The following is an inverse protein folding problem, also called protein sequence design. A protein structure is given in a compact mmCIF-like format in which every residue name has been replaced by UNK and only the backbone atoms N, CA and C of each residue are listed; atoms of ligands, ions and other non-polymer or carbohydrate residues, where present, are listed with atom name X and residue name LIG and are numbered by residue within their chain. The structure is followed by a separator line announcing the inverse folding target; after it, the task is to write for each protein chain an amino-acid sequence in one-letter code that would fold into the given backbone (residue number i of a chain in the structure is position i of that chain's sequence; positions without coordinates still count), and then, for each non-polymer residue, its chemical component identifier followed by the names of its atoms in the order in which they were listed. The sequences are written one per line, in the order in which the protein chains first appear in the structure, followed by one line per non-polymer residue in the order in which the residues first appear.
data_IF_014407906593
#
_entry.id   IF_014407906593
#
_cell.length_a   1.000
_cell.length_b   1.000
_cell.length_c   1.000
_cell.angle_alpha   90.00
_cell.angle_beta   90.00
_cell.angle_gamma   90.00
#
_symmetry.space_group_name_H-M   'P 1'
#
loop_
_entity.id
_entity.type
_entity.pdbx_description
1 polymer ?
#
# COMPACT_ATOMS: atom_id res chain seq x y z
N UNK A 1 -11.21 -35.97 0.96
CA UNK A 1 -11.38 -36.76 -0.62
C UNK A 1 -12.96 -35.85 -0.95
N UNK A 2 -13.13 -35.12 -2.00
CA UNK A 2 -13.92 -34.03 -2.71
C UNK A 2 -14.56 -34.85 -3.79
N UNK A 3 -15.51 -35.08 -4.35
CA UNK A 3 -16.22 -35.86 -5.41
C UNK A 3 -17.27 -35.09 -5.96
N UNK A 4 -17.39 -33.79 -5.69
CA UNK A 4 -18.03 -32.72 -6.56
C UNK A 4 -17.54 -31.62 -6.43
N UNK A 5 -17.78 -30.79 -7.09
CA UNK A 5 -17.31 -29.34 -6.54
C UNK A 5 -18.25 -28.66 -5.65
N UNK A 6 -19.15 -29.04 -5.63
CA UNK A 6 -20.40 -28.53 -4.80
C UNK A 6 -20.07 -28.77 -2.99
N UNK A 7 -18.77 -29.76 -2.81
CA UNK A 7 -18.84 -29.93 -1.60
C UNK A 7 -17.63 -29.20 -1.01
N UNK A 8 -16.99 -28.03 -2.05
CA UNK A 8 -16.02 -27.34 -1.95
C UNK A 8 -16.31 -26.12 -1.06
N UNK A 9 -16.49 -25.92 0.28
CA UNK A 9 -16.76 -24.92 0.65
C UNK A 9 -15.42 -23.80 0.81
N UNK A 10 -16.08 -22.62 1.57
CA UNK A 10 -14.73 -21.44 1.50
C UNK A 10 -14.44 -21.54 3.04
N UNK A 11 -13.42 -21.32 3.39
CA UNK A 11 -12.42 -21.37 4.49
C UNK A 11 -13.35 -20.82 5.27
N UNK A 12 -13.61 -21.33 6.66
CA UNK A 12 -13.87 -20.21 7.84
C UNK A 12 -13.63 -20.82 9.62
N UNK A 13 -13.76 -19.90 10.13
CA UNK A 13 -13.13 -19.69 11.47
C UNK A 13 -13.93 -20.94 12.73
N UNK A 14 -15.12 -21.54 12.20
CA UNK A 14 -15.33 -22.62 12.65
C UNK A 14 -15.31 -23.95 12.84
N UNK A 15 -14.73 -24.01 11.06
CA UNK A 15 -14.40 -25.53 11.10
C UNK A 15 -13.32 -25.43 10.69
N UNK A 16 -12.37 -24.84 10.25
CA UNK A 16 -10.81 -24.85 9.80
C UNK A 16 -9.79 -24.00 10.40
N UNK A 17 -10.04 -23.49 11.16
CA UNK A 17 -8.98 -22.63 12.09
C UNK A 17 -8.35 -23.15 13.43
N UNK A 18 -7.34 -23.17 12.98
CA UNK A 18 -6.59 -23.79 14.53
C UNK A 18 -5.94 -22.83 15.21
N UNK A 19 -6.83 -21.77 16.17
CA UNK A 19 -6.61 -20.58 17.09
C UNK A 19 -6.88 -19.51 16.14
N UNK A 20 -6.32 -18.30 16.08
CA UNK A 20 -6.77 -17.31 15.16
C UNK A 20 -6.23 -16.89 14.01
N UNK A 21 -5.17 -17.81 13.92
CA UNK A 21 -4.93 -17.42 12.18
C UNK A 21 -4.71 -18.42 11.28
N UNK A 22 -4.25 -19.62 12.15
CA UNK A 22 -3.84 -21.19 11.78
C UNK A 22 -4.82 -22.14 11.18
N UNK A 23 -4.68 -22.86 10.21
CA UNK A 23 -5.56 -23.77 9.97
C UNK A 23 -5.00 -25.09 9.70
N UNK A 24 -5.60 -25.77 9.82
CA UNK A 24 -5.89 -27.07 9.96
C UNK A 24 -5.97 -27.97 8.35
N UNK A 25 -6.52 -27.07 7.21
CA UNK A 25 -6.63 -27.33 6.20
C UNK A 25 -5.91 -26.46 5.41
N UNK A 26 -4.75 -26.11 5.60
CA UNK A 26 -3.60 -25.07 5.18
C UNK A 26 -3.70 -25.07 3.65
N UNK A 27 -3.84 -26.52 2.60
CA UNK A 27 -3.97 -26.21 0.98
C UNK A 27 -4.86 -25.80 0.91
N UNK A 28 -6.08 -25.98 1.02
CA UNK A 28 -7.36 -25.22 0.56
C UNK A 28 -7.50 -23.62 1.05
N UNK A 29 -7.02 -23.48 2.10
CA UNK A 29 -6.92 -21.98 2.55
C UNK A 29 -5.50 -20.84 1.44
N UNK A 30 -4.67 -21.64 1.43
CA UNK A 30 -3.89 -21.31 0.41
C UNK A 30 -4.39 -21.28 -0.92
N UNK A 31 -5.01 -22.42 -1.41
CA UNK A 31 -5.59 -22.24 -2.77
C UNK A 31 -6.99 -21.02 -2.33
N UNK A 32 -7.41 -20.51 -1.47
CA UNK A 32 -8.57 -19.87 -1.47
C UNK A 32 -7.83 -18.61 -1.37
N UNK A 33 -6.50 -18.10 -0.60
CA UNK A 33 -6.50 -16.99 -0.38
C UNK A 33 -5.53 -16.87 -2.58
N UNK A 34 -5.24 -17.17 -3.21
CA UNK A 34 -5.01 -17.58 -4.44
C UNK A 34 -5.92 -17.02 -5.44
N UNK A 35 -6.95 -17.54 -4.63
CA UNK A 35 -8.22 -17.42 -5.63
C UNK A 35 -8.68 -15.79 -5.88
N UNK A 36 -8.94 -15.73 -4.56
CA UNK A 36 -9.29 -14.17 -4.16
C UNK A 36 -8.41 -13.00 -5.08
N UNK A 37 -7.26 -13.67 -4.58
CA UNK A 37 -6.27 -12.74 -5.22
C UNK A 37 -6.60 -12.90 -6.72
N UNK A 38 -6.41 -13.50 -7.76
CA UNK A 38 -6.54 -13.40 -8.89
C UNK A 38 -8.02 -13.03 -9.43
N UNK A 39 -9.32 -13.51 -8.46
CA UNK A 39 -10.60 -12.93 -8.68
C UNK A 39 -10.59 -11.82 -9.34
N UNK A 40 -10.28 -11.08 -7.66
CA UNK A 40 -9.57 -9.21 -7.93
C UNK A 40 -9.15 -9.13 -8.93
N UNK A 41 -7.81 -9.29 -9.49
CA UNK A 41 -6.97 -9.50 -10.73
C UNK A 41 -7.75 -9.00 -11.72
N UNK A 42 -8.87 -10.13 -11.71
CA UNK A 42 -8.89 -10.38 -13.16
C UNK A 42 -10.02 -9.34 -13.22
N UNK A 43 -10.86 -8.56 -12.14
CA UNK A 43 -11.73 -7.58 -12.35
C UNK A 43 -11.39 -6.33 -12.59
N UNK A 44 -9.91 -5.67 -12.17
CA UNK A 44 -8.99 -4.86 -12.55
C UNK A 44 -8.25 -5.11 -14.08
N UNK A 45 -8.09 -6.05 -14.37
CA UNK A 45 -7.58 -6.25 -16.01
C UNK A 45 -8.61 -6.11 -16.83
N UNK A 46 -9.95 -6.32 -16.83
CA UNK A 46 -11.19 -6.30 -17.45
C UNK A 46 -11.03 -4.45 -17.41
N UNK A 47 -11.43 -4.02 -16.38
CA UNK A 47 -11.24 -2.41 -16.98
C UNK A 47 -10.11 -2.07 -17.19
N UNK A 48 -8.94 -2.27 -16.85
CA UNK A 48 -7.24 -1.81 -17.54
C UNK A 48 -7.44 -2.32 -19.07
N UNK A 49 -7.98 -3.25 -19.45
CA UNK A 49 -8.42 -3.79 -21.07
C UNK A 49 -8.64 -3.06 -21.85
N UNK A 50 -10.48 -2.50 -20.99
CA UNK A 50 -11.06 -1.58 -21.68
C UNK A 50 -10.73 -0.66 -21.89
N UNK A 51 -10.18 -0.14 -20.90
CA UNK A 51 -9.49 1.81 -21.16
C UNK A 51 -8.37 1.53 -21.87
N UNK A 52 -7.41 0.86 -21.75
CA UNK A 52 -6.46 0.60 -23.08
C UNK A 52 -6.94 0.68 -24.49
N UNK A 53 -7.88 -0.17 -24.62
CA UNK A 53 -8.95 -0.25 -25.77
C UNK A 53 -9.09 1.06 -26.13
N UNK A 54 -10.19 1.66 -25.56
CA UNK A 54 -10.77 3.03 -25.96
C UNK A 54 -9.70 4.11 -25.92
N UNK A 55 -8.67 4.42 -25.42
CA UNK A 55 -7.77 5.50 -24.85
C UNK A 55 -6.66 4.91 -24.53
N UNK A 56 -5.72 4.08 -25.36
CA UNK A 56 -4.48 3.52 -25.71
C UNK A 56 -3.06 4.21 -25.00
N UNK A 57 -3.73 5.50 -24.86
CA UNK A 57 -2.15 6.37 -24.37
C UNK A 57 -2.27 7.15 -23.01
N UNK A 58 -3.39 6.22 -22.63
CA UNK A 58 -4.25 6.96 -20.98
C UNK A 58 -3.26 6.41 -20.25
N UNK A 59 -2.90 6.77 -19.19
CA UNK A 59 -2.32 5.84 -17.87
C UNK A 59 -3.22 5.21 -17.10
N UNK A 60 -3.51 3.70 -16.95
CA UNK A 60 -4.22 3.23 -15.89
C UNK A 60 -3.41 2.92 -14.59
N UNK A 61 -3.62 2.96 -13.79
CA UNK A 61 -3.62 2.31 -12.26
C UNK A 61 -4.62 2.59 -10.96
N UNK A 62 -4.02 1.55 -10.15
CA UNK A 62 -4.67 1.33 -8.80
C UNK A 62 -4.16 1.59 -7.98
N UNK A 63 -5.04 2.22 -6.77
CA UNK A 63 -4.28 2.57 -5.20
C UNK A 63 -4.36 1.04 -4.73
N UNK A 64 -2.87 0.86 -4.04
CA UNK A 64 -2.42 -0.50 -3.38
C UNK A 64 -2.09 -0.37 -1.85
N UNK A 65 -2.21 -1.13 -1.15
CA UNK A 65 -2.03 -0.68 -0.27
C UNK A 65 -0.23 -1.31 1.18
N UNK A 66 0.94 -1.39 0.45
CA UNK A 66 1.73 -1.19 0.89
C UNK A 66 2.27 -3.06 0.79
N UNK A 67 2.41 -3.63 2.43
CA UNK A 67 2.37 -5.18 1.89
C UNK A 67 0.87 -5.68 2.62
N UNK A 68 -0.05 -5.79 1.60
CA UNK A 68 -1.19 -6.29 1.78
C UNK A 68 -1.36 -7.98 1.43
N UNK A 69 -1.53 -8.61 2.39
CA UNK A 69 -1.63 -10.00 2.84
C UNK A 69 -3.02 -10.87 1.62
N UNK A 70 -4.21 -10.32 1.51
CA UNK A 70 -5.31 -10.48 0.49
C UNK A 70 -4.37 -10.58 -0.88
N UNK A 71 -3.86 -9.98 -1.33
CA UNK A 71 -3.48 -9.10 -2.62
C UNK A 71 -2.80 -9.27 -3.43
N UNK A 72 -2.03 -10.59 -4.24
CA UNK A 72 -0.46 -10.32 -4.48
C UNK A 72 -0.07 -9.59 -5.06
N UNK A 73 0.34 -8.62 -5.39
CA UNK A 73 0.73 -7.45 -6.24
C UNK A 73 1.61 -7.43 -6.84
N UNK A 74 2.49 -8.85 -6.86
CA UNK A 74 3.76 -9.20 -8.16
C UNK A 74 2.86 -9.45 -9.46
N UNK A 75 1.58 -10.06 -9.36
CA UNK A 75 0.74 -10.55 -10.52
C UNK A 75 -0.37 -8.96 -10.94
N UNK A 76 -0.01 -8.07 -9.75
CA UNK A 76 -1.13 -7.15 -10.12
C UNK A 76 0.08 -5.80 -11.15
N UNK A 77 1.07 -5.93 -10.84
CA UNK A 77 2.10 -5.23 -11.59
C UNK A 77 1.87 -5.01 -12.62
N UNK A 78 2.14 -6.21 -13.91
CA UNK A 78 1.82 -6.06 -15.39
C UNK A 78 0.77 -5.18 -15.92
N UNK A 79 -0.50 -5.03 -14.68
CA UNK A 79 -1.92 -4.35 -15.52
C UNK A 79 -1.68 -3.14 -14.68
N UNK A 80 -0.87 -2.27 -14.33
CA UNK A 80 -0.79 -1.21 -14.12
C UNK A 80 0.14 -0.35 -14.78
N UNK A 81 -0.11 0.68 -15.35
CA UNK A 81 0.88 1.36 -16.08
C UNK A 81 1.91 2.29 -15.02
N UNK A 82 2.09 2.95 -13.67
CA UNK A 82 2.31 3.22 -13.11
C UNK A 82 2.00 2.35 -11.48
N UNK A 83 2.87 1.88 -10.25
CA UNK A 83 2.69 1.10 -9.47
C UNK A 83 2.32 2.61 -8.43
N UNK A 84 1.01 2.65 -8.25
CA UNK A 84 0.27 3.85 -7.03
C UNK A 84 0.40 3.28 -6.03
N UNK A 85 0.56 3.89 -4.43
CA UNK A 85 -0.08 3.03 -3.25
C UNK A 85 -0.44 4.21 -2.45
N UNK A 86 -1.05 3.77 -1.15
CA UNK A 86 -1.38 5.01 -0.10
C UNK A 86 -0.68 4.17 1.06
N UNK A 87 -0.07 5.16 1.83
CA UNK A 87 0.68 5.54 2.90
C UNK A 87 0.45 6.43 3.78
N UNK A 88 -0.14 5.17 4.97
CA UNK A 88 -0.64 6.28 6.05
C UNK A 88 0.09 5.09 7.25
N UNK A 89 1.29 5.42 7.79
CA UNK A 89 1.74 5.08 8.88
C UNK A 89 1.59 5.36 10.02
N UNK A 90 1.38 4.82 11.41
CA UNK A 90 0.90 5.57 12.62
C UNK A 90 2.01 5.91 12.76
N UNK A 91 1.93 6.91 14.04
CA UNK A 91 3.39 8.12 14.77
C UNK A 91 4.25 6.83 15.39
N UNK A 92 3.92 5.57 15.33
CA UNK A 92 4.71 4.87 16.01
C UNK A 92 5.18 3.82 15.48
N UNK A 93 5.01 3.99 14.14
CA UNK A 93 5.36 3.06 12.29
C UNK A 93 6.64 3.17 12.69
N UNK A 94 8.09 1.88 12.81
CA UNK A 94 9.05 2.68 12.28
C UNK A 94 8.97 3.29 11.27
N UNK A 95 10.40 4.08 10.72
CA UNK A 95 10.67 4.80 9.71
C UNK A 95 11.26 3.73 8.47
N UNK A 96 11.90 2.56 8.97
CA UNK A 96 12.91 1.81 8.15
C UNK A 96 11.13 0.76 7.23
N UNK A 97 10.42 0.58 8.78
CA UNK A 97 9.31 -0.36 8.01
C UNK A 97 8.60 0.67 6.39
N UNK A 98 8.50 1.84 6.74
CA UNK A 98 7.97 2.68 5.77
C UNK A 98 8.70 3.03 4.36
N UNK A 99 10.02 2.90 4.62
CA UNK A 99 11.39 2.46 3.93
C UNK A 99 10.99 1.59 3.25
N UNK A 100 11.16 0.14 3.96
CA UNK A 100 10.80 -0.95 3.15
C UNK A 100 9.31 -1.47 2.09
N UNK A 101 8.33 -0.41 2.76
CA UNK A 101 7.14 -0.32 1.53
C UNK A 101 6.82 0.53 0.70
N UNK A 102 8.09 1.94 0.70
CA UNK A 102 8.53 2.27 -0.54
C UNK A 102 9.42 1.57 -1.43
N UNK A 103 9.91 0.43 -1.25
CA UNK A 103 10.73 -0.17 -1.59
C UNK A 103 10.35 -1.13 -2.46
N UNK A 104 9.42 -2.44 -1.89
CA UNK A 104 8.72 -2.66 -2.38
C UNK A 104 7.54 -2.33 -3.29
N UNK A 105 6.93 -1.35 -3.37
CA UNK A 105 6.21 -0.69 -4.42
C UNK A 105 7.36 -0.59 -5.73
N UNK A 106 8.21 -0.18 -5.63
CA UNK A 106 9.61 0.35 -6.57
C UNK A 106 9.82 -1.03 -7.27
N UNK A 107 9.73 -1.98 -6.38
CA UNK A 107 10.38 -3.34 -6.40
C UNK A 107 9.35 -4.16 -7.28
N UNK A 108 8.34 -3.74 -7.32
CA UNK A 108 6.86 -4.41 -8.34
C UNK A 108 7.22 -4.41 -9.93
N UNK A 109 8.00 -2.90 -10.62
CA UNK A 109 8.13 -2.70 -11.96
C UNK A 109 9.79 -2.60 -12.16
N UNK A 110 10.40 -3.91 -11.33
CA UNK A 110 11.65 -3.16 -11.75
C UNK A 110 12.81 -2.44 -11.53
N UNK A 111 12.25 -1.47 -10.07
CA UNK A 111 12.93 -0.30 -10.27
C UNK A 111 12.36 0.97 -10.68
N UNK A 112 11.46 0.64 -11.34
CA UNK A 112 10.22 2.23 -11.95
C UNK A 112 10.08 2.71 -11.08
N UNK A 113 9.48 3.99 -11.23
CA UNK A 113 8.90 4.75 -10.22
C UNK A 113 7.93 4.81 -9.95
N UNK A 114 7.79 5.01 -9.01
CA UNK A 114 5.98 4.81 -8.85
C UNK A 114 5.55 6.21 -7.92
N UNK A 115 4.12 6.27 -7.62
CA UNK A 115 2.76 7.24 -6.98
C UNK A 115 2.57 7.07 -5.63
N UNK A 116 3.18 7.77 -4.63
CA UNK A 116 2.67 8.19 -3.30
C UNK A 116 1.12 8.75 -3.65
N UNK A 117 0.11 7.56 -4.34
CA UNK A 117 -0.85 8.23 -4.59
C UNK A 117 -2.13 9.17 -3.03
N UNK A 118 -1.44 8.26 -2.01
CA UNK A 118 -2.25 8.89 -1.28
C UNK A 118 -1.44 9.27 0.18
N UNK A 119 -1.31 10.11 1.10
CA UNK A 119 -1.28 10.21 2.40
C UNK A 119 -1.87 11.34 2.83
N UNK A 120 -1.62 11.18 4.66
CA UNK A 120 -2.35 12.73 5.14
C UNK A 120 -1.67 13.71 4.93
N UNK A 121 -2.30 15.16 4.87
CA UNK A 121 -1.17 16.31 5.19
C UNK A 121 -0.92 16.17 6.30
N UNK A 122 -2.37 15.94 7.61
CA UNK A 122 -1.94 15.84 8.75
C UNK A 122 -2.40 14.94 9.78
N UNK A 123 -3.98 14.40 10.61
CA UNK A 123 -3.64 13.24 11.10
C UNK A 123 -5.36 12.40 9.95
N UNK A 124 -5.13 11.15 10.67
CA UNK A 124 -5.58 10.20 9.81
C UNK A 124 -6.76 9.60 10.93
N UNK A 125 -8.05 9.60 10.67
CA UNK A 125 -9.41 9.24 11.59
C UNK A 125 -9.54 7.61 12.60
N UNK A 126 -8.54 6.84 11.46
CA UNK A 126 -8.75 5.72 11.68
C UNK A 126 -7.46 4.79 12.76
N UNK A 127 -7.15 5.67 13.42
CA UNK A 127 -6.04 5.56 14.47
C UNK A 127 -6.34 5.19 15.56
N UNK A 128 -6.03 4.57 16.63
CA UNK A 128 -6.25 5.10 17.85
C UNK A 128 -6.36 6.19 18.47
N UNK A 129 -5.55 7.30 17.69
CA UNK A 129 -5.65 8.30 17.89
C UNK A 129 -5.49 9.21 16.79
N UNK A 130 -6.27 10.14 16.95
CA UNK A 130 -6.12 10.89 15.49
C UNK A 130 -4.73 11.90 15.52
N UNK A 131 -3.48 11.52 16.07
CA UNK A 131 -2.27 12.40 16.18
C UNK A 131 -2.38 13.14 15.39
N UNK A 132 -2.00 14.52 15.60
CA UNK A 132 -1.57 16.06 14.15
C UNK A 132 -0.02 15.20 14.09
N UNK A 133 -0.07 15.70 12.70
CA UNK A 133 1.57 15.46 12.66
C UNK A 133 2.29 17.29 13.31
N UNK A 134 2.92 17.10 13.53
CA UNK A 134 3.87 17.77 14.16
C UNK A 134 4.61 18.92 12.94
N UNK A 135 4.97 19.83 13.33
CA UNK A 135 5.36 21.21 11.53
C UNK A 135 6.68 19.95 10.85
N UNK A 136 6.93 19.97 9.86
CA UNK A 136 7.69 19.30 8.47
C UNK A 136 7.42 17.98 8.76
N UNK A 137 6.85 17.04 9.75
CA UNK A 137 6.66 15.89 9.25
C UNK A 137 6.02 15.36 7.72
N UNK A 138 4.97 15.81 7.73
CA UNK A 138 4.47 15.83 6.73
C UNK A 138 5.39 15.95 5.32
N UNK A 139 6.58 17.08 5.23
CA UNK A 139 7.43 17.20 4.34
C UNK A 139 8.73 15.84 4.71
N UNK A 140 8.67 15.77 5.48
CA UNK A 140 9.79 14.99 5.76
C UNK A 140 9.13 13.74 5.14
N UNK A 141 7.86 13.14 5.24
CA UNK A 141 7.61 11.45 5.01
C UNK A 141 7.46 11.72 3.46
N UNK A 142 7.10 12.89 2.70
CA UNK A 142 6.74 13.13 1.60
C UNK A 142 8.21 13.04 0.72
N UNK A 143 9.58 13.45 1.27
CA UNK A 143 11.02 13.52 1.07
C UNK A 143 11.11 12.13 1.41
N UNK A 144 10.75 10.81 2.17
CA UNK A 144 11.55 9.49 2.08
C UNK A 144 10.47 8.90 0.73
N UNK A 145 9.40 9.64 0.43
CA UNK A 145 8.99 8.61 -0.83
C UNK A 145 9.90 9.12 -2.11
N UNK A 146 10.18 10.08 -1.97
CA UNK A 146 10.44 10.60 -3.31
C UNK A 146 11.80 9.92 -3.41
N UNK A 147 12.65 9.91 -1.55
CA UNK A 147 14.35 9.35 -2.07
C UNK A 147 13.94 7.74 -2.05
N UNK A 148 12.97 7.21 -2.26
CA UNK A 148 12.61 5.89 -2.26
C UNK A 148 12.27 5.95 -3.48
N UNK A 149 12.00 6.57 -4.60
CA UNK A 149 11.69 6.60 -6.27
C UNK A 149 10.40 7.15 -6.64
N UNK A 150 9.98 7.45 -5.52
CA UNK A 150 8.19 8.08 -6.32
C UNK A 150 8.41 9.33 -6.83
N UNK A 151 7.59 9.26 -7.79
CA UNK A 151 7.57 10.66 -9.05
C UNK A 151 6.67 11.65 -8.60
N UNK A 152 5.95 11.28 -7.69
CA UNK A 152 4.74 12.17 -7.14
C UNK A 152 4.57 11.98 -5.49
N UNK A 153 3.73 13.00 -4.92
CA UNK A 153 3.10 13.15 -3.72
C UNK A 153 1.62 13.79 -3.79
N UNK A 154 1.11 13.19 -3.42
CA UNK A 154 -0.61 13.22 -3.47
C UNK A 154 -1.30 12.99 -2.39
N UNK A 155 -2.10 13.76 -2.12
CA UNK A 155 -2.85 13.92 -0.48
C UNK A 155 -4.06 13.40 -0.46
N UNK A 156 -4.57 12.63 0.50
CA UNK A 156 -5.91 12.76 0.61
C UNK A 156 -6.04 12.96 1.56
N UNK A 157 -7.01 14.73 1.65
CA UNK A 157 -7.76 14.98 0.77
C UNK A 157 -7.56 16.32 0.94
N UNK A 158 -7.86 16.91 -0.49
CA UNK A 158 -8.23 18.16 -0.74
C UNK A 158 -8.98 18.99 0.28
N UNK A 159 -9.78 18.67 0.57
CA UNK A 159 -11.12 19.32 1.37
C UNK A 159 -11.79 18.30 2.20
N UNK A 160 -11.58 18.98 3.54
CA UNK A 160 -11.91 17.82 4.69
C UNK A 160 -13.23 17.49 4.96
N UNK A 161 -13.99 15.99 4.81
CA UNK A 161 -14.81 16.22 4.87
C UNK A 161 -15.48 16.51 6.31
N UNK A 162 -17.29 16.82 6.24
CA UNK A 162 -18.12 17.56 6.67
C UNK A 162 -18.64 16.42 7.46
N UNK A 163 -19.62 14.95 7.25
CA UNK A 163 -19.30 14.21 8.03
C UNK A 163 -19.07 12.97 7.41
N UNK A 164 -19.91 11.63 7.46
CA UNK A 164 -19.37 10.37 7.35
C UNK A 164 -18.19 9.98 7.84
N UNK A 165 -17.75 8.83 7.84
CA UNK A 165 -16.80 8.38 8.78
C UNK A 165 -15.26 8.90 8.93
N UNK A 166 -14.80 9.50 7.81
CA UNK A 166 -13.96 10.52 7.39
C UNK A 166 -13.85 11.70 7.66
N UNK A 167 -15.33 12.29 8.78
CA UNK A 167 -14.83 13.39 8.84
C UNK A 167 -13.82 13.81 10.04
N UNK A 168 -13.42 13.06 10.10
CA UNK A 168 -11.70 13.97 11.34
C UNK A 168 -10.94 13.56 10.44
N UNK A 169 -10.26 12.63 9.12
CA UNK A 169 -9.29 12.94 8.36
C UNK A 169 -8.99 14.25 8.10
N UNK A 170 -7.57 14.55 8.04
CA UNK A 170 -6.81 15.43 7.91
C UNK A 170 -7.38 15.93 6.54
N UNK A 171 -7.12 17.33 6.12
CA UNK A 171 -6.96 17.63 4.61
C UNK A 171 -6.10 19.13 4.35
N UNK A 172 -6.38 19.13 3.03
CA UNK A 172 -5.12 20.04 3.03
C UNK A 172 -6.18 21.21 2.97
N UNK A 173 -7.20 21.71 2.70
CA UNK A 173 -8.31 22.94 3.01
C UNK A 173 -8.97 22.02 4.21
N UNK A 174 -8.72 22.41 5.40
CA UNK A 174 -9.40 22.19 6.96
C UNK A 174 -10.65 22.55 7.00
N UNK A 175 -11.61 21.97 7.93
CA UNK A 175 -13.13 22.27 8.05
C UNK A 175 -13.37 24.05 8.23
N UNK A 176 -12.34 24.82 8.90
CA UNK A 176 -12.01 26.11 8.72
C UNK A 176 -12.47 26.99 7.30
N UNK A 177 -12.26 25.84 6.27
CA UNK A 177 -12.81 26.20 4.76
C UNK A 177 -12.14 27.39 3.83
N UNK A 178 -10.53 27.82 4.74
CA UNK A 178 -10.05 28.63 3.46
C UNK A 178 -8.48 27.89 3.60
N UNK A 179 -7.29 28.77 3.09
CA UNK A 179 -5.91 28.41 2.67
C UNK A 179 -5.15 28.70 3.97
N UNK A 180 -5.68 29.67 5.12
CA UNK A 180 -5.01 30.08 6.27
C UNK A 180 -4.52 29.11 7.32
N UNK A 181 -3.96 27.91 7.17
CA UNK A 181 -3.60 27.36 8.10
C UNK A 181 -2.18 26.80 7.79
N UNK A 182 -1.87 26.11 9.02
CA UNK A 182 -0.45 25.69 8.74
C UNK A 182 -0.18 24.57 7.85
N UNK A 183 -0.87 23.71 7.98
CA UNK A 183 -1.09 22.43 6.75
C UNK A 183 -1.08 22.86 5.47
N UNK A 184 -1.90 23.69 4.76
CA UNK A 184 -2.40 24.35 3.55
C UNK A 184 -0.90 24.95 3.34
N UNK A 185 -0.01 25.74 3.96
CA UNK A 185 1.14 26.49 3.90
C UNK A 185 1.97 25.50 3.71
N UNK A 186 2.57 24.43 4.72
CA UNK A 186 3.25 23.04 4.58
C UNK A 186 3.43 22.36 3.34
N UNK A 187 1.34 22.32 2.97
CA UNK A 187 1.80 21.63 1.24
C UNK A 187 2.14 22.28 0.21
N UNK A 188 1.75 23.71 0.27
CA UNK A 188 2.27 24.86 -1.10
C UNK A 188 3.32 24.68 -1.23
N UNK A 189 4.54 25.16 -0.02
CA UNK A 189 5.73 24.99 0.02
C UNK A 189 6.40 23.51 -0.22
N UNK A 190 5.60 22.45 0.06
CA UNK A 190 6.64 21.30 -0.11
C UNK A 190 6.40 21.21 -2.12
N UNK A 191 5.02 21.79 -2.44
CA UNK A 191 5.36 21.79 -3.87
C UNK A 191 5.98 22.59 -4.57
N UNK A 192 5.57 23.78 -4.11
CA UNK A 192 6.67 24.84 -4.65
C UNK A 192 8.41 24.44 -4.78
N UNK A 193 8.66 23.34 -3.79
CA UNK A 193 10.05 22.73 -3.57
C UNK A 193 10.12 21.68 -4.44
N UNK A 194 9.32 21.00 -4.95
CA UNK A 194 9.15 19.58 -5.71
C UNK A 194 9.41 20.48 -7.05
N UNK A 195 8.69 21.32 -7.27
CA UNK A 195 8.82 21.58 -9.09
C UNK A 195 10.36 22.18 -9.06
N UNK A 196 10.52 22.94 -8.28
CA UNK A 196 12.05 23.25 -8.37
C UNK A 196 13.02 21.92 -8.39
N UNK A 197 12.76 21.02 -8.23
CA UNK A 197 13.52 19.95 -7.58
C UNK A 197 12.96 18.67 -9.25
N UNK A 198 12.13 19.07 -10.05
CA UNK A 198 11.35 18.17 -10.97
C UNK A 198 12.72 17.87 -11.93
N UNK A 199 13.51 18.59 -12.44
CA UNK A 199 14.37 17.88 -13.47
C UNK A 199 15.56 17.13 -12.86
N UNK A 200 15.90 17.46 -11.84
CA UNK A 200 16.47 16.11 -10.90
C UNK A 200 16.21 14.78 -10.02
N UNK A 201 14.71 14.37 -9.97
CA UNK A 201 14.09 14.16 -9.37
C UNK A 201 13.15 13.20 -10.37
N UNK A 202 12.76 13.48 -11.21
CA UNK A 202 11.78 13.00 -11.71
C UNK A 202 12.48 12.12 -12.52
N UNK A 203 11.70 10.54 -13.06
CA UNK A 203 12.00 9.46 -13.60
C UNK A 203 13.66 9.22 -12.92
N UNK A 204 13.85 9.56 -11.54
CA UNK A 204 15.12 9.05 -11.57
C UNK A 204 14.86 8.09 -10.53
N UNK A 205 16.05 6.81 -10.26
CA UNK A 205 16.50 5.35 -10.40
C UNK A 205 16.95 5.19 -9.40
N UNK A 206 16.58 4.79 -8.32
CA UNK A 206 17.48 4.14 -6.80
C UNK A 206 18.19 2.87 -7.23
N UNK A 207 19.95 3.15 -7.36
CA UNK A 207 20.86 2.21 -7.26
C UNK A 207 21.08 1.52 -6.13
N UNK A 208 20.12 0.27 -5.94
CA UNK A 208 19.91 -0.72 -4.77
C UNK A 208 20.77 -1.61 -5.31
N UNK A 209 21.93 -1.98 -4.19
CA UNK A 209 23.11 -3.26 -4.20
C UNK A 209 22.57 -4.32 -3.84
N UNK A 210 21.39 -4.29 -2.78
CA UNK A 210 21.13 -5.64 -2.27
C UNK A 210 19.66 -5.73 -2.83
N UNK A 211 18.82 -6.91 -2.91
CA UNK A 211 17.44 -7.37 -2.85
C UNK A 211 17.02 -7.96 -1.60
N UNK A 212 15.88 -7.54 -1.29
CA UNK A 212 15.29 -8.76 -0.77
C UNK A 212 14.21 -9.42 -1.37
N UNK A 213 13.73 -10.80 -1.74
CA UNK A 213 12.47 -11.08 -1.91
C UNK A 213 11.53 -11.41 -1.23
N UNK A 214 10.50 -10.63 -1.76
CA UNK A 214 9.20 -10.61 -0.98
C UNK A 214 8.32 -11.48 -2.40
N UNK A 215 7.35 -12.44 -1.22
CA UNK A 215 6.63 -13.27 -2.11
C UNK A 215 5.58 -13.66 -1.10
N UNK A 216 4.09 -13.95 -1.60
CA UNK A 216 2.93 -13.61 -1.03
C UNK A 216 2.21 -15.18 -1.19
N UNK A 217 2.55 -15.95 -1.81
CA UNK A 217 2.50 -17.29 -1.96
C UNK A 217 3.29 -17.73 -0.74
N UNK A 218 4.27 -17.23 -0.13
CA UNK A 218 5.44 -18.03 1.12
C UNK A 218 4.93 -17.33 2.16
N UNK A 219 4.34 -16.08 2.31
CA UNK A 219 3.45 -15.25 3.25
C UNK A 219 2.37 -16.08 3.74
N UNK A 220 1.62 -16.38 2.45
CA UNK A 220 0.13 -17.08 3.09
C UNK A 220 0.63 -18.22 3.30
N UNK A 221 1.48 -19.22 3.04
CA UNK A 221 1.98 -20.48 3.36
C UNK A 221 2.31 -20.33 5.07
N UNK A 222 3.76 -19.75 5.18
CA UNK A 222 3.96 -19.31 6.58
C UNK A 222 2.88 -19.04 7.51
N UNK A 223 1.77 -18.48 7.50
CA UNK A 223 0.96 -17.64 8.12
C UNK A 223 -0.16 -18.68 8.49
N UNK A 224 -0.49 -19.33 7.33
CA UNK A 224 -1.51 -20.50 7.56
C UNK A 224 -1.45 -21.56 8.30
N UNK A 225 -0.04 -21.99 8.49
CA UNK A 225 0.70 -22.78 9.20
C UNK A 225 1.06 -22.73 10.72
N UNK A 226 0.86 -23.71 11.88
CA UNK A 226 1.77 -23.26 12.86
C UNK A 226 2.90 -23.20 12.76
N UNK A 227 3.51 -23.65 11.93
CA UNK A 227 5.02 -23.31 11.43
C UNK A 227 6.07 -23.86 12.73
N UNK A 228 7.16 -22.90 12.39
CA UNK A 228 8.49 -23.84 14.17
C UNK A 228 7.51 -22.67 14.88
N UNK A 229 6.76 -21.30 14.57
CA UNK A 229 6.26 -21.04 16.14
C UNK A 229 4.71 -20.10 15.40
N UNK A 230 3.58 -20.15 15.90
CA UNK A 230 2.77 -19.15 15.81
C UNK A 230 2.82 -17.64 15.97
N UNK A 231 4.02 -17.43 16.55
CA UNK A 231 4.85 -16.11 16.64
C UNK A 231 5.17 -15.44 15.59
N UNK A 232 5.23 -16.31 14.40
CA UNK A 232 6.00 -15.94 12.65
C UNK A 232 5.25 -14.83 12.31
N UNK A 233 5.51 -14.24 12.27
CA UNK A 233 4.89 -12.95 11.22
C UNK A 233 5.63 -12.76 9.70
N UNK A 234 5.47 -13.04 8.74
CA UNK A 234 6.23 -12.80 7.44
C UNK A 234 7.18 -11.71 7.54
N UNK A 235 5.89 -10.45 6.86
CA UNK A 235 6.27 -8.85 6.92
C UNK A 235 7.50 -8.41 8.10
N UNK A 236 7.11 -8.84 9.28
CA UNK A 236 8.20 -8.50 10.30
C UNK A 236 9.52 -8.99 10.19
N UNK A 237 9.75 -10.59 9.61
CA UNK A 237 10.93 -11.09 9.59
C UNK A 237 11.98 -10.38 8.51
N UNK A 238 10.70 -10.39 6.70
CA UNK A 238 11.37 -9.42 5.98
C UNK A 238 11.68 -8.04 6.72
N UNK A 239 11.46 -7.78 7.47
CA UNK A 239 11.79 -5.68 7.88
C UNK A 239 12.69 -5.99 8.79
N UNK A 240 13.15 -7.59 9.36
CA UNK A 240 14.40 -7.44 10.34
C UNK A 240 15.63 -7.51 9.42
N UNK A 241 15.39 -8.00 8.17
CA UNK A 241 16.42 -8.24 7.09
C UNK A 241 16.77 -6.68 6.42
N UNK A 242 15.73 -6.02 6.31
CA UNK A 242 15.63 -4.46 5.47
C UNK A 242 16.68 -3.75 6.56
N UNK A 243 16.20 -3.88 8.14
CA UNK A 243 17.27 -2.91 8.85
C UNK A 243 18.90 -3.04 8.49
#
# INVERSE_FOLDING_TARGET
TFYDWDEIVTPNLLSEHFGERQTMFQGISLDYARFNSDSMLECHKLEYELIKKAIPETIVTTNIMGAYKPLDYQKWAPYMDVVAWDNYPSMDTPVSYTAMMHDLMRGLKNGEPFMLMEQTPSQQNWQPYNSLKRPGVMRLWSYQAVAHGSDSVLFFQMRRSRGACEKFHGAVIEHVGHENTRVFREVAELGEELVQLHDRLLDSRVNAKAAIVFDWDNWWAVEYSSGPSIALKYVDEVHKYYK
#
